data_IF_527132603895
#
_entry.id   IF_527132603895
#
_cell.length_a   1.000
_cell.length_b   1.000
_cell.length_c   1.000
_cell.angle_alpha   90.00
_cell.angle_beta   90.00
_cell.angle_gamma   90.00
#
_symmetry.space_group_name_H-M   'P 1'
#
loop_
_entity.id
_entity.type
_entity.pdbx_description
1 polymer ?
#
# COMPACT_ATOMS: atom_id res chain seq x y z
N UNK A 1 -32.34 -40.05 -1.74
CA UNK A 1 -31.71 -38.50 -1.27
C UNK A 1 -31.62 -38.51 0.19
N UNK A 2 -30.99 -39.35 1.08
CA UNK A 2 -30.79 -39.25 2.53
C UNK A 2 -29.53 -39.14 3.17
N UNK A 3 -28.81 -39.42 2.31
CA UNK A 3 -27.43 -39.47 2.58
C UNK A 3 -26.53 -38.33 2.27
N UNK A 4 -26.92 -37.38 1.71
CA UNK A 4 -26.33 -36.04 1.74
C UNK A 4 -26.19 -35.20 2.93
N UNK A 5 -26.99 -35.20 3.94
CA UNK A 5 -27.34 -34.79 5.23
C UNK A 5 -26.26 -34.94 5.88
N UNK A 6 -26.72 -36.12 6.00
CA UNK A 6 -25.76 -37.06 6.97
C UNK A 6 -23.77 -37.06 6.89
N UNK A 7 -23.63 -36.70 5.37
CA UNK A 7 -22.65 -36.95 4.98
C UNK A 7 -21.85 -35.27 5.34
N UNK A 8 -22.97 -34.12 5.66
CA UNK A 8 -22.60 -33.08 5.31
C UNK A 8 -22.61 -32.75 7.47
N UNK A 9 -23.39 -32.72 7.80
CA UNK A 9 -23.51 -33.44 9.34
C UNK A 9 -21.64 -34.15 9.93
N UNK A 10 -21.47 -34.84 9.35
CA UNK A 10 -20.46 -35.95 9.54
C UNK A 10 -19.11 -34.72 9.11
N UNK A 11 -19.13 -34.13 8.15
CA UNK A 11 -17.59 -33.20 7.68
C UNK A 11 -17.83 -31.93 8.64
N UNK A 12 -18.71 -31.73 8.80
CA UNK A 12 -19.05 -30.27 10.02
C UNK A 12 -18.10 -30.66 11.13
N UNK A 13 -18.32 -31.85 12.04
CA UNK A 13 -18.34 -32.58 13.09
C UNK A 13 -16.81 -32.46 13.12
N UNK A 14 -15.84 -32.63 11.94
CA UNK A 14 -14.64 -32.78 11.60
C UNK A 14 -13.86 -31.24 11.34
N UNK A 15 -15.13 -30.22 11.27
CA UNK A 15 -14.56 -28.75 11.29
C UNK A 15 -13.72 -28.35 12.07
N UNK A 16 -12.48 -28.45 12.64
CA UNK A 16 -11.78 -28.06 13.63
C UNK A 16 -12.72 -26.55 13.42
N UNK A 17 -12.94 -26.06 14.71
CA UNK A 17 -13.00 -24.49 14.67
C UNK A 17 -12.09 -23.46 15.05
N UNK A 18 -11.35 -23.59 13.63
CA UNK A 18 -10.04 -22.66 13.27
C UNK A 18 -10.88 -21.15 13.51
N UNK A 19 -10.28 -20.78 15.14
CA UNK A 19 -10.35 -19.12 15.07
C UNK A 19 -9.61 -18.41 14.50
N UNK A 20 -10.03 -17.87 13.69
CA UNK A 20 -9.19 -17.10 12.76
C UNK A 20 -9.00 -16.01 14.22
N UNK A 21 -7.48 -15.42 14.36
CA UNK A 21 -7.58 -14.48 14.72
C UNK A 21 -6.95 -13.37 14.04
N UNK A 22 -8.43 -12.73 13.84
CA UNK A 22 -8.47 -11.60 13.19
C UNK A 22 -7.42 -10.10 13.75
N UNK A 23 -5.91 -10.42 13.39
CA UNK A 23 -5.45 -9.37 14.27
C UNK A 23 -5.87 -8.31 13.50
N UNK A 24 -6.24 -7.09 14.12
CA UNK A 24 -6.36 -5.58 13.99
C UNK A 24 -5.11 -5.14 13.37
N UNK A 25 -4.64 -5.75 12.17
CA UNK A 25 -2.93 -5.04 11.53
C UNK A 25 -3.39 -3.67 10.42
N UNK A 26 -2.51 -2.92 10.49
CA UNK A 26 -2.91 -1.42 9.64
C UNK A 26 -2.60 -2.03 8.51
N UNK A 27 -3.43 -1.84 7.19
CA UNK A 27 -3.82 -1.95 6.02
C UNK A 27 -3.05 -0.59 5.38
N UNK A 28 -2.62 -1.41 4.59
CA UNK A 28 -1.18 -0.04 3.29
C UNK A 28 -1.72 -0.84 1.81
N UNK A 29 -1.90 0.40 1.30
CA UNK A 29 -1.98 0.56 -0.15
C UNK A 29 -1.02 0.81 -0.83
N UNK A 30 -0.24 0.18 -1.64
CA UNK A 30 0.67 0.91 -2.16
C UNK A 30 0.22 1.27 -3.93
N UNK A 31 0.26 2.55 -3.95
CA UNK A 31 -0.47 3.21 -5.14
C UNK A 31 0.43 4.12 -6.39
N UNK A 32 -0.26 4.49 -7.39
CA UNK A 32 0.38 5.37 -8.08
C UNK A 32 0.45 4.89 -9.96
N UNK A 33 1.19 5.80 -10.73
CA UNK A 33 1.25 5.52 -12.33
C UNK A 33 1.79 4.14 -12.23
N UNK A 34 2.15 3.57 -13.27
CA UNK A 34 2.73 2.63 -14.31
C UNK A 34 3.99 2.57 -14.03
N UNK A 35 4.62 2.18 -13.72
CA UNK A 35 6.18 1.80 -14.03
C UNK A 35 6.98 2.88 -12.74
N UNK A 36 6.39 3.76 -12.05
CA UNK A 36 6.94 4.26 -11.00
C UNK A 36 7.82 3.22 -9.76
N UNK A 37 7.65 2.29 -10.24
CA UNK A 37 8.63 1.23 -9.08
C UNK A 37 7.30 0.59 -7.97
N UNK A 38 6.35 0.20 -8.21
CA UNK A 38 5.78 -0.36 -6.92
C UNK A 38 5.76 -1.80 -6.67
N UNK A 39 5.78 -2.69 -8.09
CA UNK A 39 6.32 -3.95 -7.80
C UNK A 39 7.99 -4.30 -7.47
N UNK A 40 9.01 -3.22 -7.68
CA UNK A 40 9.78 -3.13 -7.07
C UNK A 40 10.09 -3.16 -5.88
N UNK A 41 9.38 -1.90 -5.08
CA UNK A 41 9.46 -2.05 -4.22
C UNK A 41 8.92 -3.32 -2.94
N UNK A 42 7.84 -3.58 -3.36
CA UNK A 42 7.29 -4.90 -2.98
C UNK A 42 8.43 -5.84 -2.76
N UNK A 43 8.83 -6.12 -3.94
CA UNK A 43 9.56 -7.34 -3.95
C UNK A 43 11.06 -6.90 -3.14
N UNK A 44 11.53 -5.56 -2.98
CA UNK A 44 12.41 -5.45 -2.16
C UNK A 44 12.10 -5.40 -0.51
N UNK A 45 10.55 -5.73 -0.40
CA UNK A 45 10.53 -5.54 0.95
C UNK A 45 10.21 -6.59 1.17
N UNK A 46 9.76 -7.79 0.67
CA UNK A 46 9.65 -9.13 0.28
C UNK A 46 10.59 -10.06 0.83
N UNK A 47 11.62 -9.58 -0.47
CA UNK A 47 12.62 -10.48 -0.67
C UNK A 47 12.89 -11.52 -1.12
N UNK A 48 13.90 -12.07 -1.87
CA UNK A 48 13.86 -13.69 -2.75
C UNK A 48 13.23 -14.74 -2.04
N UNK A 49 13.47 -14.67 -0.62
CA UNK A 49 12.91 -16.14 0.15
C UNK A 49 11.20 -16.07 0.48
N UNK A 50 10.75 -16.73 -0.42
CA UNK A 50 9.11 -17.20 -0.64
C UNK A 50 8.14 -17.39 0.97
N UNK A 51 9.01 -17.42 1.92
CA UNK A 51 8.68 -18.39 2.59
C UNK A 51 7.77 -17.75 3.83
N UNK A 52 7.36 -16.43 3.88
CA UNK A 52 6.48 -15.21 5.05
C UNK A 52 5.13 -14.71 4.33
N UNK A 53 4.65 -15.42 3.61
CA UNK A 53 3.56 -15.13 2.70
C UNK A 53 2.07 -15.95 3.46
N UNK A 54 1.87 -16.02 4.62
CA UNK A 54 0.60 -16.91 4.24
C UNK A 54 -0.49 -16.31 4.10
N UNK A 55 -0.74 -16.86 2.42
CA UNK A 55 -2.27 -16.39 1.20
C UNK A 55 -3.12 -17.00 2.88
N UNK A 56 -4.12 -16.18 3.54
CA UNK A 56 -5.04 -16.34 4.55
C UNK A 56 -6.07 -17.33 3.54
N UNK A 57 -5.34 -18.63 3.09
CA UNK A 57 -6.66 -19.74 2.70
C UNK A 57 -7.55 -19.39 3.64
N UNK A 58 -8.92 -19.08 3.57
CA UNK A 58 -10.56 -19.39 3.94
C UNK A 58 -11.62 -18.15 3.89
N UNK A 59 -11.54 -17.28 3.68
CA UNK A 59 -11.95 -16.24 2.84
C UNK A 59 -12.45 -15.91 1.88
N UNK A 60 -12.88 -16.86 0.95
CA UNK A 60 -13.72 -16.58 -0.35
C UNK A 60 -13.52 -15.08 -1.12
N UNK A 61 -13.81 -13.91 0.14
CA UNK A 61 -13.69 -12.93 -0.38
C UNK A 61 -12.27 -11.28 -0.34
N UNK A 62 -11.83 -12.14 0.11
CA UNK A 62 -10.26 -11.17 0.44
C UNK A 62 -9.25 -12.00 0.76
N UNK A 63 -8.67 -12.82 -0.34
CA UNK A 63 -7.54 -13.14 -1.02
C UNK A 63 -6.71 -11.83 -1.57
N UNK A 64 -6.84 -10.85 -1.12
CA UNK A 64 -6.06 -9.75 -1.81
C UNK A 64 -5.23 -8.91 -0.67
N UNK A 65 -4.47 -9.62 0.66
CA UNK A 65 -4.22 -8.72 1.40
C UNK A 65 -3.00 -9.99 1.83
N UNK A 66 -2.09 -9.26 2.00
CA UNK A 66 -0.52 -9.95 2.07
C UNK A 66 -0.29 -9.69 3.60
N UNK A 67 0.53 -10.40 4.70
CA UNK A 67 1.04 -9.96 5.33
C UNK A 67 2.42 -9.65 5.31
N UNK A 68 2.76 -8.60 6.38
CA UNK A 68 3.99 -8.45 6.65
C UNK A 68 4.67 -8.26 7.61
N UNK A 69 5.27 -9.29 8.05
CA UNK A 69 5.97 -9.05 9.38
C UNK A 69 7.47 -9.62 9.38
N UNK A 70 8.33 -8.36 9.42
CA UNK A 70 9.54 -8.23 9.03
C UNK A 70 10.25 -7.14 9.55
N UNK A 71 11.31 -6.73 10.00
CA UNK A 71 11.83 -5.74 10.42
C UNK A 71 11.14 -4.95 11.53
N UNK A 72 10.89 -5.51 12.32
CA UNK A 72 9.63 -5.26 13.39
C UNK A 72 8.64 -4.30 13.08
N UNK A 73 8.29 -4.69 11.92
CA UNK A 73 6.44 -4.26 11.21
C UNK A 73 5.47 -5.22 10.81
N UNK A 74 4.79 -5.07 11.43
CA UNK A 74 3.64 -6.30 11.05
C UNK A 74 2.05 -5.38 10.94
N UNK A 75 2.05 -5.65 9.23
CA UNK A 75 0.62 -4.82 8.68
C UNK A 75 0.51 -5.88 7.69
N UNK A 76 -1.11 -5.39 6.76
CA UNK A 76 -1.34 -5.77 5.77
C UNK A 76 -0.84 -4.92 4.61
N UNK A 77 -0.36 -5.73 3.33
CA UNK A 77 -0.73 -5.13 2.17
C UNK A 77 -1.73 -5.47 1.13
N UNK A 78 -2.59 -4.38 0.70
CA UNK A 78 -3.75 -4.36 0.17
C UNK A 78 -3.31 -4.72 -1.58
N UNK A 79 -3.89 -5.69 -2.08
CA UNK A 79 -3.82 -5.51 -3.60
C UNK A 79 -2.43 -6.05 -3.89
N UNK A 80 -1.81 -7.34 -3.63
CA UNK A 80 -0.18 -7.29 -3.77
C UNK A 80 -0.73 -8.07 -5.50
N UNK A 81 -1.76 -9.41 -5.20
CA UNK A 81 -2.13 -10.31 -6.37
C UNK A 81 -1.67 -9.24 -8.06
N UNK A 82 -2.40 -7.68 -7.94
CA UNK A 82 -2.06 -6.74 -9.16
C UNK A 82 -1.04 -6.43 -9.22
N UNK A 83 -0.09 -6.67 -8.68
CA UNK A 83 1.28 -6.12 -8.45
C UNK A 83 2.61 -7.25 -8.81
N UNK A 84 2.04 -8.61 -8.66
CA UNK A 84 2.85 -9.90 -8.63
C UNK A 84 2.55 -10.73 -10.42
N UNK A 85 1.13 -10.13 -10.64
CA UNK A 85 1.00 -10.60 -12.09
C UNK A 85 1.46 -10.09 -13.34
N UNK A 86 2.30 -9.32 -13.50
CA UNK A 86 2.97 -8.90 -14.47
C UNK A 86 3.19 -9.76 -15.74
N UNK A 87 3.17 -10.69 -15.96
CA UNK A 87 3.04 -11.03 -17.34
C UNK A 87 1.94 -11.17 -18.29
N UNK A 88 2.08 -10.74 -19.56
CA UNK A 88 0.98 -10.25 -20.23
C UNK A 88 -0.57 -9.78 -20.19
N UNK A 89 -0.69 -8.28 -20.13
CA UNK A 89 -1.46 -7.70 -20.72
C UNK A 89 -1.14 -6.57 -21.47
N UNK A 90 -1.54 -6.11 -22.74
CA UNK A 90 -1.03 -5.07 -23.50
C UNK A 90 -2.57 -4.24 -24.16
N UNK A 91 -3.46 -3.90 -23.37
CA UNK A 91 -4.57 -3.70 -23.56
C UNK A 91 -4.86 -2.38 -22.48
N UNK A 92 -5.04 -1.08 -22.46
CA UNK A 92 -5.88 -0.23 -21.80
C UNK A 92 -5.18 -0.14 -19.93
N UNK A 93 -3.47 -0.34 -19.59
CA UNK A 93 -2.84 -0.01 -18.82
C UNK A 93 -3.61 0.95 -18.10
N UNK A 94 -3.96 2.05 -18.13
CA UNK A 94 -4.18 3.13 -17.67
C UNK A 94 -5.61 3.08 -16.86
N UNK A 95 -6.69 2.44 -17.54
CA UNK A 95 -7.67 2.60 -17.08
C UNK A 95 -7.99 1.24 -15.84
N UNK A 96 -7.20 0.35 -16.46
CA UNK A 96 -7.23 -0.59 -15.11
C UNK A 96 -6.41 -0.49 -13.89
N UNK A 97 -5.46 0.69 -14.18
CA UNK A 97 -4.07 0.93 -12.97
C UNK A 97 -4.99 2.03 -12.37
N UNK A 98 -6.08 2.91 -12.79
CA UNK A 98 -6.97 3.65 -12.01
C UNK A 98 -8.17 2.53 -11.06
N UNK A 99 -8.46 1.93 -11.77
CA UNK A 99 -9.10 1.16 -11.06
C UNK A 99 -8.94 0.22 -10.06
N UNK A 100 -7.33 -0.43 -10.42
CA UNK A 100 -6.72 -1.30 -8.78
C UNK A 100 -6.44 -0.28 -7.69
N UNK A 101 -6.27 1.24 -8.47
CA UNK A 101 -5.45 2.06 -6.90
C UNK A 101 -6.89 2.53 -6.18
N UNK A 102 -8.61 2.20 -7.06
CA UNK A 102 -9.74 2.49 -6.33
C UNK A 102 -9.55 1.54 -5.06
N UNK A 103 -9.66 0.35 -5.80
CA UNK A 103 -10.00 -0.70 -4.90
C UNK A 103 -8.81 -0.96 -3.99
N UNK A 104 -7.80 -0.65 -4.47
CA UNK A 104 -6.76 -0.95 -2.92
C UNK A 104 -6.84 0.31 -1.97
N UNK A 105 -7.39 1.53 -2.53
CA UNK A 105 -7.74 2.52 -1.80
C UNK A 105 -8.78 2.51 -0.53
N UNK A 106 -9.60 2.07 -1.32
CA UNK A 106 -11.27 1.48 -0.56
C UNK A 106 -10.72 0.72 0.92
N UNK A 107 -10.15 -0.34 0.57
CA UNK A 107 -9.79 -1.51 1.53
C UNK A 107 -8.46 -1.42 2.68
N UNK A 108 -7.83 -0.11 2.47
CA UNK A 108 -6.66 0.68 3.25
C UNK A 108 -6.71 1.20 4.15
N UNK A 109 -5.78 1.49 5.04
CA UNK A 109 -5.95 2.41 5.95
C UNK A 109 -5.26 3.71 5.96
N UNK A 110 -4.11 3.02 5.40
CA UNK A 110 -2.80 4.65 4.57
C UNK A 110 -2.52 4.00 3.35
N UNK A 111 -2.51 4.53 2.49
CA UNK A 111 -2.16 5.13 0.65
C UNK A 111 -0.25 5.22 0.64
N UNK A 112 0.88 3.90 0.47
CA UNK A 112 1.89 4.82 -0.07
C UNK A 112 1.81 5.38 -1.46
N UNK A 113 1.58 6.31 -1.65
CA UNK A 113 1.37 7.35 -3.09
C UNK A 113 3.37 7.34 -3.82
N UNK A 114 3.25 6.25 -4.65
CA UNK A 114 4.30 6.14 -5.11
C UNK A 114 4.68 7.12 -6.54
N UNK A 115 5.37 7.96 -6.61
CA UNK A 115 5.76 8.77 -7.89
C UNK A 115 7.66 8.70 -8.41
N UNK A 116 7.65 8.85 -9.62
CA UNK A 116 8.76 8.32 -10.54
C UNK A 116 9.37 10.21 -10.05
N UNK A 117 10.76 10.13 -9.90
CA UNK A 117 11.68 11.87 -9.77
C UNK A 117 11.86 12.25 -11.05
N UNK A 118 12.02 11.41 -12.14
CA UNK A 118 12.36 11.80 -13.17
C UNK A 118 11.34 12.10 -13.99
N UNK A 119 9.70 12.19 -13.96
CA UNK A 119 8.68 12.79 -14.23
C UNK A 119 8.04 13.58 -13.02
N UNK A 120 8.16 13.28 -12.16
CA UNK A 120 7.56 14.08 -11.05
C UNK A 120 5.94 14.31 -10.73
N UNK A 121 5.20 14.77 -9.78
CA UNK A 121 4.42 14.89 -10.00
C UNK A 121 3.10 15.11 -11.08
N UNK A 122 2.79 14.48 -11.40
CA UNK A 122 1.90 14.21 -12.63
C UNK A 122 0.25 14.53 -12.08
N UNK A 123 -0.52 15.04 -13.07
CA UNK A 123 -1.92 15.13 -13.38
C UNK A 123 -2.09 13.87 -12.66
N UNK A 124 -1.88 12.19 -12.83
CA UNK A 124 -2.64 11.16 -12.91
C UNK A 124 -2.26 10.99 -11.42
N UNK A 125 -0.62 11.55 -11.21
CA UNK A 125 -0.86 11.55 -9.53
C UNK A 125 -1.68 11.68 -8.58
N UNK A 126 -1.67 13.15 -9.04
CA UNK A 126 -2.89 14.24 -8.33
C UNK A 126 -4.28 13.33 -8.65
N UNK A 127 -4.73 13.04 -9.03
CA UNK A 127 -6.18 12.23 -9.30
C UNK A 127 -6.18 11.09 -8.12
N UNK A 128 -4.96 10.59 -8.11
CA UNK A 128 -5.20 9.12 -7.17
C UNK A 128 -4.67 9.71 -5.88
N UNK A 129 -4.27 10.68 -5.70
CA UNK A 129 -3.91 11.63 -4.31
C UNK A 129 -5.22 11.86 -3.73
N UNK A 130 -6.88 12.74 -4.67
CA UNK A 130 -7.30 13.07 -4.22
C UNK A 130 -8.87 11.97 -4.19
N UNK A 131 -8.14 10.68 -5.10
CA UNK A 131 -8.94 9.88 -4.54
C UNK A 131 -8.97 9.01 -3.08
N UNK A 132 -7.50 9.21 -2.47
CA UNK A 132 -7.14 9.00 -1.55
C UNK A 132 -7.52 9.66 -0.20
N UNK A 133 -7.63 10.88 -0.74
CA UNK A 133 -8.10 12.18 0.09
C UNK A 133 -9.64 11.64 0.64
N UNK A 134 -9.87 11.71 -0.32
CA UNK A 134 -11.76 11.35 -0.78
C UNK A 134 -12.17 10.91 -0.10
N UNK A 135 -11.31 9.06 0.35
CA UNK A 135 -11.56 8.50 0.68
C UNK A 135 -11.21 8.22 2.23
N UNK A 136 -10.75 9.70 3.05
CA UNK A 136 -10.47 10.07 4.17
C UNK A 136 -9.17 8.74 4.77
N UNK A 137 -8.17 8.68 3.52
CA UNK A 137 -6.74 7.75 3.97
C UNK A 137 -5.87 8.31 4.37
N UNK A 138 -4.81 8.12 4.94
CA UNK A 138 -3.52 8.46 5.84
C UNK A 138 -2.69 8.20 4.04
N UNK A 139 -2.13 9.38 3.64
CA UNK A 139 -1.58 9.16 2.96
C UNK A 139 0.46 9.64 3.05
N UNK A 140 1.27 8.91 2.39
CA UNK A 140 2.50 8.97 2.38
C UNK A 140 2.79 9.14 0.67
N UNK A 141 3.66 10.33 0.60
CA UNK A 141 4.25 10.52 -0.74
C UNK A 141 5.83 9.75 -0.66
N UNK A 142 6.17 8.73 -1.42
CA UNK A 142 7.41 8.21 -1.57
C UNK A 142 8.01 8.61 -3.16
N UNK A 143 9.10 9.10 -3.14
CA UNK A 143 9.68 9.86 -4.71
C UNK A 143 10.52 9.27 -5.28
N UNK A 144 10.17 8.06 -5.84
CA UNK A 144 11.60 7.31 -6.31
C UNK A 144 12.52 6.98 -7.12
N UNK A 145 13.23 6.48 -7.79
CA UNK A 145 14.07 6.70 -8.71
C UNK A 145 15.02 7.63 -7.99
N UNK A 146 15.39 8.33 -6.89
CA UNK A 146 16.01 9.28 -6.59
C UNK A 146 17.51 8.99 -6.73
N UNK A 147 18.01 8.08 -6.74
CA UNK A 147 19.51 7.66 -7.48
C UNK A 147 19.82 8.27 -8.80
N UNK A 148 18.74 8.16 -9.74
CA UNK A 148 18.74 8.93 -10.84
C UNK A 148 18.75 9.97 -11.44
N UNK A 149 18.46 11.40 -10.48
CA UNK A 149 18.19 12.55 -10.08
C UNK A 149 19.98 13.35 -9.86
N UNK A 150 19.92 14.02 -11.01
CA UNK A 150 21.59 14.91 -10.63
C UNK A 150 20.77 16.17 -8.92
N UNK A 151 21.68 15.88 -8.36
CA UNK A 151 21.67 16.46 -7.00
C UNK A 151 22.37 17.67 -6.89
N UNK A 152 21.64 19.24 -6.76
CA UNK A 152 22.55 19.90 -6.13
C UNK A 152 22.34 20.22 -4.72
N UNK A 153 22.71 21.52 -3.81
CA UNK A 153 22.09 21.44 -2.99
C UNK A 153 20.77 21.66 -2.20
N UNK A 154 19.97 22.46 -3.09
CA UNK A 154 18.52 22.81 -3.46
C UNK A 154 17.37 21.81 -3.79
N UNK A 155 17.92 21.16 -4.88
CA UNK A 155 17.38 20.12 -5.79
C UNK A 155 16.07 19.18 -5.06
N UNK A 156 16.43 18.95 -3.49
CA UNK A 156 15.29 18.18 -2.52
C UNK A 156 14.10 19.33 -2.33
N UNK A 157 14.55 20.56 -1.45
CA UNK A 157 13.54 21.49 -1.87
C UNK A 157 12.96 21.74 -2.40
N UNK A 158 13.47 21.97 -3.59
CA UNK A 158 12.52 22.35 -4.88
C UNK A 158 11.44 21.65 -5.40
N UNK A 159 11.91 20.17 -5.23
CA UNK A 159 11.30 19.27 -5.67
C UNK A 159 10.18 19.26 -5.11
N UNK A 160 10.00 19.19 -3.43
CA UNK A 160 9.26 18.77 -2.26
C UNK A 160 8.26 20.23 -2.52
N UNK A 161 8.74 21.24 -2.66
CA UNK A 161 7.66 22.55 -3.04
C UNK A 161 6.88 22.26 -4.26
N UNK A 162 7.82 22.10 -5.32
CA UNK A 162 6.44 21.47 -6.41
C UNK A 162 5.57 20.71 -5.77
N UNK A 163 5.84 19.60 -5.07
CA UNK A 163 5.01 18.52 -5.13
C UNK A 163 3.59 19.17 -3.94
N UNK A 164 4.12 20.05 -3.16
CA UNK A 164 3.26 20.56 -1.96
C UNK A 164 2.35 21.85 -2.94
N UNK A 165 3.00 22.52 -3.40
CA UNK A 165 1.91 23.72 -4.32
C UNK A 165 0.98 22.38 -5.23
N UNK A 166 1.16 21.52 -5.67
CA UNK A 166 0.05 20.51 -6.33
C UNK A 166 -0.74 19.65 -5.61
N UNK A 167 -0.53 19.57 -3.81
CA UNK A 167 -1.51 19.04 -3.13
C UNK A 167 -2.34 20.15 -2.53
N UNK A 168 -1.36 21.49 -2.47
CA UNK A 168 -2.52 22.26 -1.47
C UNK A 168 -4.37 21.95 -1.60
N UNK A 169 -4.92 22.49 -0.32
CA UNK A 169 -3.95 23.04 1.03
C UNK A 169 -3.48 21.74 2.28
N UNK A 170 -2.99 20.71 1.40
CA UNK A 170 -2.38 19.75 2.58
C UNK A 170 -1.06 19.94 2.75
N UNK A 171 -0.43 20.63 3.90
CA UNK A 171 0.87 20.69 4.06
C UNK A 171 1.69 19.46 5.19
N UNK A 172 1.05 18.82 5.72
CA UNK A 172 1.50 17.86 6.85
C UNK A 172 1.62 16.62 6.13
N UNK A 173 1.35 16.30 4.88
CA UNK A 173 1.39 15.10 4.06
C UNK A 173 3.29 14.69 4.82
N UNK A 174 3.34 13.67 4.62
CA UNK A 174 4.70 13.56 4.60
C UNK A 174 5.77 12.81 3.21
N UNK A 175 6.67 13.52 2.60
CA UNK A 175 7.23 13.04 1.15
C UNK A 175 8.42 12.69 1.50
N UNK A 176 8.94 11.33 1.25
CA UNK A 176 10.30 10.80 1.63
C UNK A 176 10.89 10.47 0.19
N UNK A 177 12.22 10.70 -0.17
CA UNK A 177 12.90 10.42 -1.08
C UNK A 177 13.37 9.23 -1.04
N UNK A 178 13.31 7.92 -2.02
CA UNK A 178 13.68 6.93 -1.96
C UNK A 178 14.17 6.70 -3.45
N UNK A 179 15.44 5.09 -3.35
CA UNK A 179 15.86 4.63 -4.29
C UNK A 179 15.11 3.13 -4.03
N UNK A 180 14.45 2.25 -4.63
CA UNK A 180 14.40 0.97 -4.57
C UNK A 180 15.26 0.28 -5.27
N UNK A 181 15.62 1.31 -6.26
CA UNK A 181 17.41 -0.04 -6.85
C UNK A 181 18.44 0.17 -5.65
N UNK A 182 18.87 1.18 -5.13
CA UNK A 182 19.86 1.22 -4.15
C UNK A 182 19.40 0.92 -2.46
N UNK A 183 18.06 0.78 -2.97
CA UNK A 183 17.64 -0.10 -1.42
C UNK A 183 17.24 1.32 -0.34
N UNK A 184 17.53 2.49 -0.36
CA UNK A 184 17.72 3.41 0.44
C UNK A 184 16.10 4.29 0.87
N UNK A 185 15.85 4.45 2.15
CA UNK A 185 15.01 4.82 3.14
C UNK A 185 13.97 4.22 2.25
N UNK A 186 13.82 2.50 2.36
CA UNK A 186 12.38 1.94 1.99
C UNK A 186 11.70 1.59 3.63
N UNK A 187 12.71 1.40 4.62
CA UNK A 187 11.77 1.04 5.94
C UNK A 187 11.47 2.44 6.54
N UNK A 188 12.27 3.53 6.03
CA UNK A 188 12.05 4.41 6.92
C UNK A 188 10.76 4.96 6.30
N UNK A 189 10.46 5.06 5.03
CA UNK A 189 8.76 5.14 4.37
C UNK A 189 8.17 4.29 4.67
N UNK A 190 8.31 2.90 5.21
CA UNK A 190 6.64 2.37 6.42
C UNK A 190 6.71 2.94 7.52
N UNK A 191 8.11 2.85 8.30
CA UNK A 191 8.14 3.65 9.80
C UNK A 191 7.01 4.91 9.78
N UNK A 192 7.36 5.66 8.72
CA UNK A 192 6.53 6.90 8.43
C UNK A 192 5.23 6.31 7.94
N UNK A 193 4.89 5.61 7.06
CA UNK A 193 3.38 4.92 7.06
C UNK A 193 2.87 4.45 8.32
N UNK A 194 3.63 3.93 9.29
CA UNK A 194 3.02 3.29 10.48
C UNK A 194 2.60 4.64 11.39
N UNK A 195 3.67 5.79 11.32
CA UNK A 195 3.00 6.98 11.69
C UNK A 195 1.81 7.37 11.53
N UNK A 196 1.65 7.80 10.00
CA UNK A 196 0.46 8.39 9.56
C UNK A 196 -0.70 7.74 10.50
N UNK A 197 -0.68 6.51 10.13
CA UNK A 197 -1.31 5.22 10.61
C UNK A 197 -1.92 5.62 12.59
N UNK A 198 -1.05 5.28 13.25
CA UNK A 198 -0.73 6.46 14.70
C UNK A 198 -1.83 7.43 14.86
N UNK A 199 -1.24 8.26 13.98
CA UNK A 199 -1.54 9.82 13.84
C UNK A 199 -3.34 9.51 13.57
N UNK A 200 -3.90 9.07 12.70
CA UNK A 200 -5.18 8.76 12.66
C UNK A 200 -5.87 8.22 13.51
N UNK A 201 -5.35 7.31 14.24
CA UNK A 201 -6.37 6.33 15.34
C UNK A 201 -6.40 7.35 16.29
N UNK A 202 -5.85 7.95 16.52
CA UNK A 202 -6.04 8.93 17.72
C UNK A 202 -7.34 9.29 18.29
N UNK A 203 -7.62 8.83 19.51
CA UNK A 203 -8.86 9.96 19.54
C UNK A 203 -8.57 10.80 20.70
N UNK A 204 -8.96 12.16 19.93
CA UNK A 204 -8.55 13.65 20.60
C UNK A 204 -10.00 13.77 21.66
N UNK A 205 -9.69 13.26 23.01
CA UNK A 205 -10.93 13.42 23.84
C UNK A 205 -11.68 15.17 23.90
N UNK A 206 -13.12 15.40 24.12
CA UNK A 206 -13.54 16.96 24.07
C UNK A 206 -13.02 17.71 25.58
N UNK A 207 -11.98 16.84 26.21
CA UNK A 207 -10.95 17.61 27.17
C UNK A 207 -9.68 18.29 26.90
N UNK A 208 -9.19 17.91 25.92
CA UNK A 208 -8.27 18.03 25.03
C UNK A 208 -8.36 19.03 23.82
N UNK A 209 -9.78 19.58 23.75
CA UNK A 209 -9.93 20.48 22.62
C UNK A 209 -10.33 22.04 23.58
#
# INVERSE_FOLDING_TARGET
GSGTGDLLDELILHFEDYEFEEFDLPKFAIIGRPNVGKSSFINALIGKEQNIVTDIAGTTRDSLNTRFNKFGFDFYLVDTAGVRKKKNVHENLEFYSVMRAVRAIEHADVCILMIDANRGFESQDQRIFHIADKNNKGIVILVNKWDDIEKDTDTTAKFEERIRKQISPFTDIPILFISVLEKQRLLKGLETAIEVYKNRDQKITTSEL
#
